data_IF_668322351095
#
_entry.id   IF_668322351095
#
_cell.length_a   1.000
_cell.length_b   1.000
_cell.length_c   1.000
_cell.angle_alpha   90.00
_cell.angle_beta   90.00
_cell.angle_gamma   90.00
#
_symmetry.space_group_name_H-M   'P 1'
#
loop_
_entity.id
_entity.type
_entity.pdbx_description
1 polymer ?
#
# COMPACT_ATOMS: atom_id res chain seq x y z
N UNK A 1 -6.29 -13.40 21.22
CA UNK A 1 -7.39 -13.13 20.33
C UNK A 1 -6.73 -12.52 19.53
N UNK A 2 -7.33 -12.57 17.82
CA UNK A 2 -7.19 -12.20 16.66
C UNK A 2 -6.46 -10.42 17.33
N UNK A 3 -5.32 -9.82 16.65
CA UNK A 3 -5.38 -8.54 16.30
C UNK A 3 -4.36 -8.29 15.09
N UNK A 4 -5.43 -6.73 15.06
CA UNK A 4 -4.35 -5.98 14.27
C UNK A 4 -4.90 -6.59 12.29
N UNK A 5 -6.05 -6.78 12.63
CA UNK A 5 -6.90 -7.55 11.48
C UNK A 5 -6.86 -6.20 10.40
N UNK A 6 -6.76 -6.58 9.25
CA UNK A 6 -6.60 -5.56 7.99
C UNK A 6 -7.04 -6.56 7.08
N UNK A 7 -7.38 -5.66 5.47
CA UNK A 7 -7.87 -6.29 4.34
C UNK A 7 -7.11 -5.83 3.49
N UNK A 8 -7.02 -6.42 2.52
CA UNK A 8 -6.62 -5.59 0.95
C UNK A 8 -6.78 -6.22 -0.29
N UNK A 9 -6.83 -5.60 -1.38
CA UNK A 9 -7.65 -6.19 -2.50
C UNK A 9 -6.93 -7.81 -2.98
N UNK A 10 -7.45 -8.59 -3.40
CA UNK A 10 -6.66 -10.14 -3.73
C UNK A 10 -6.34 -9.93 -5.58
N UNK A 11 -5.82 -10.57 -5.73
CA UNK A 11 -5.40 -10.75 -7.26
C UNK A 11 -6.44 -10.82 -8.30
N UNK A 12 -7.71 -11.28 -8.36
CA UNK A 12 -8.64 -10.70 -8.84
C UNK A 12 -9.81 -9.77 -8.25
N UNK A 13 -10.56 -9.33 -9.20
CA UNK A 13 -11.46 -8.53 -9.03
C UNK A 13 -12.38 -8.58 -7.64
N UNK A 14 -12.51 -9.55 -7.85
CA UNK A 14 -13.75 -10.49 -7.00
C UNK A 14 -12.98 -11.21 -5.41
N UNK A 15 -11.78 -10.63 -5.54
CA UNK A 15 -11.38 -11.24 -4.42
C UNK A 15 -10.82 -9.85 -3.11
N UNK A 16 -11.01 -10.61 -1.97
CA UNK A 16 -10.03 -9.66 -0.52
C UNK A 16 -9.51 -10.58 0.05
N UNK A 17 -8.30 -10.15 0.02
CA UNK A 17 -7.51 -10.66 1.57
C UNK A 17 -7.46 -10.33 2.75
N UNK A 18 -7.75 -11.10 3.74
CA UNK A 18 -8.00 -10.91 5.24
C UNK A 18 -6.57 -11.01 5.67
N UNK A 19 -5.54 -10.60 6.73
CA UNK A 19 -4.50 -10.68 7.30
C UNK A 19 -4.90 -10.36 8.58
N UNK A 20 -4.44 -10.97 9.83
CA UNK A 20 -4.19 -10.88 10.55
C UNK A 20 -2.77 -11.58 12.06
N UNK A 21 -2.79 -10.97 13.28
CA UNK A 21 -1.93 -11.79 13.94
C UNK A 21 -2.21 -12.68 15.49
N UNK A 22 -2.33 -13.06 15.77
CA UNK A 22 -1.74 -13.91 17.20
C UNK A 22 -0.60 -14.23 17.73
N UNK A 23 -0.50 -13.88 18.91
CA UNK A 23 0.88 -13.88 19.69
C UNK A 23 0.97 -15.97 19.60
N UNK A 24 1.90 -15.94 20.36
CA UNK A 24 2.53 -17.71 20.45
C UNK A 24 1.93 -18.49 21.64
N UNK A 25 1.10 -17.80 22.31
CA UNK A 25 0.26 -18.34 23.26
C UNK A 25 -0.82 -18.95 22.84
N UNK A 26 -1.38 -18.41 21.70
CA UNK A 26 -2.59 -19.06 21.10
C UNK A 26 -2.23 -18.76 19.37
N UNK A 27 -1.53 -20.30 18.68
CA UNK A 27 -1.26 -20.03 17.38
C UNK A 27 -2.27 -19.79 16.51
N UNK A 28 -3.55 -20.23 16.99
CA UNK A 28 -4.20 -20.17 15.90
C UNK A 28 -4.52 -21.36 14.83
N UNK A 29 -6.49 -21.27 14.52
CA UNK A 29 -6.24 -21.47 12.75
C UNK A 29 -6.61 -20.23 12.14
N UNK A 30 -6.32 -20.14 11.01
CA UNK A 30 -6.75 -19.40 10.21
C UNK A 30 -8.15 -19.10 9.52
N UNK A 31 -9.28 -18.69 10.14
CA UNK A 31 -10.85 -18.78 9.35
C UNK A 31 -11.39 -17.40 9.56
N UNK A 32 -12.04 -17.23 8.16
CA UNK A 32 -12.74 -16.09 8.23
C UNK A 32 -14.08 -16.52 8.25
N UNK A 33 -15.07 -15.66 8.92
CA UNK A 33 -16.85 -16.28 8.85
C UNK A 33 -17.22 -14.84 8.17
N UNK A 34 -18.11 -14.92 7.14
CA UNK A 34 -18.62 -13.84 6.92
C UNK A 34 -19.88 -13.58 5.69
N UNK A 35 -20.72 -12.93 5.55
CA UNK A 35 -21.64 -12.79 4.99
C UNK A 35 -21.83 -11.90 4.02
N UNK A 36 -23.05 -11.42 3.02
CA UNK A 36 -23.78 -10.68 2.86
C UNK A 36 -24.41 -9.61 4.08
N UNK A 37 -24.33 -8.11 3.74
CA UNK A 37 -25.03 -7.30 4.79
C UNK A 37 -26.25 -7.38 4.90
N UNK A 38 -26.57 -7.79 3.61
CA UNK A 38 -28.11 -7.39 3.38
C UNK A 38 -29.38 -9.47 3.88
N UNK A 39 -27.53 -10.28 3.84
CA UNK A 39 -28.52 -11.50 4.38
C UNK A 39 -27.58 -12.33 5.05
N UNK A 40 -27.33 -11.68 6.38
CA UNK A 40 -26.34 -12.05 7.34
C UNK A 40 -27.11 -13.66 7.63
N UNK A 41 -28.03 -14.59 7.41
CA UNK A 41 -28.23 -15.57 7.42
C UNK A 41 -28.08 -16.81 7.03
N UNK A 42 -27.30 -16.04 5.66
CA UNK A 42 -26.49 -16.92 4.81
C UNK A 42 -24.97 -17.23 5.35
N UNK A 43 -24.29 -17.12 6.37
CA UNK A 43 -23.19 -17.19 6.59
C UNK A 43 -22.29 -18.31 5.99
N UNK A 44 -21.07 -18.45 5.55
CA UNK A 44 -19.78 -18.40 4.96
C UNK A 44 -18.76 -18.80 5.68
N UNK A 45 -18.17 -19.96 5.63
CA UNK A 45 -16.47 -19.64 6.50
C UNK A 45 -15.39 -19.97 5.50
N UNK A 46 -14.59 -19.49 5.60
CA UNK A 46 -12.89 -20.02 5.04
C UNK A 46 -12.02 -19.95 5.22
N UNK A 47 -11.18 -20.96 5.44
CA UNK A 47 -10.11 -21.30 5.99
C UNK A 47 -8.85 -20.84 5.24
N UNK A 48 -7.87 -20.85 5.80
CA UNK A 48 -6.33 -20.30 5.22
C UNK A 48 -5.51 -20.65 5.72
N UNK A 49 -4.55 -19.50 5.64
CA UNK A 49 -2.90 -20.44 5.98
C UNK A 49 -2.45 -19.54 7.27
N UNK A 50 -1.92 -20.74 7.66
CA UNK A 50 -1.19 -19.73 9.57
C UNK A 50 0.64 -20.08 9.28
N UNK A 51 1.19 -19.43 9.54
CA UNK A 51 2.48 -19.24 9.36
C UNK A 51 3.04 -18.84 10.74
N UNK A 52 4.33 -19.18 11.45
CA UNK A 52 5.05 -18.73 12.54
C UNK A 52 5.89 -17.53 11.64
N UNK A 53 5.93 -16.49 12.18
CA UNK A 53 7.01 -15.27 11.92
C UNK A 53 8.03 -15.30 13.16
N UNK A 54 8.72 -15.68 13.09
CA UNK A 54 10.28 -15.44 14.37
C UNK A 54 11.11 -14.28 14.05
N UNK A 55 10.70 -13.20 15.08
CA UNK A 55 11.49 -11.67 15.09
C UNK A 55 13.02 -12.01 15.00
N UNK A 56 14.05 -11.05 14.20
CA UNK A 56 15.44 -11.02 13.88
C UNK A 56 16.41 -10.62 15.19
N UNK A 57 14.86 -10.10 16.33
CA UNK A 57 16.02 -9.55 17.23
C UNK A 57 16.23 -10.81 18.32
N UNK A 58 16.70 -10.35 19.89
CA UNK A 58 17.82 -11.07 20.85
C UNK A 58 16.27 -11.88 20.85
N UNK A 59 15.37 -11.78 21.07
CA UNK A 59 14.12 -12.07 22.14
C UNK A 59 13.62 -13.41 20.95
N UNK A 60 13.98 -13.27 19.59
CA UNK A 60 13.38 -14.21 18.99
C UNK A 60 11.71 -14.46 18.95
N UNK A 61 11.31 -13.44 19.23
CA UNK A 61 9.66 -13.35 19.37
C UNK A 61 8.56 -13.99 18.53
N UNK A 62 7.97 -14.67 18.47
CA UNK A 62 7.03 -15.76 18.36
C UNK A 62 5.52 -14.82 17.43
N UNK A 63 5.48 -14.65 16.73
CA UNK A 63 4.05 -14.31 16.04
C UNK A 63 3.42 -15.46 15.45
N UNK A 64 2.15 -15.47 14.88
CA UNK A 64 1.61 -16.06 14.01
C UNK A 64 0.96 -15.23 12.92
N UNK A 65 0.85 -15.33 12.12
CA UNK A 65 0.61 -14.39 10.69
C UNK A 65 -0.83 -15.74 9.95
N UNK A 66 -2.16 -15.18 10.17
CA UNK A 66 -2.95 -15.39 9.73
C UNK A 66 -3.03 -14.98 8.03
N UNK A 67 -3.44 -15.70 7.31
CA UNK A 67 -4.07 -15.20 6.09
C UNK A 67 -5.44 -15.87 5.18
N UNK A 68 -6.17 -15.09 4.75
CA UNK A 68 -7.59 -15.74 4.20
C UNK A 68 -7.84 -15.12 2.85
N UNK A 69 -7.93 -15.63 1.55
CA UNK A 69 -8.57 -15.31 0.52
C UNK A 69 -10.37 -15.62 0.63
N UNK A 70 -10.96 -14.11 0.69
CA UNK A 70 -12.60 -14.27 0.13
C UNK A 70 -12.27 -13.94 -1.02
N UNK A 71 -13.11 -14.72 -1.80
CA UNK A 71 -13.73 -15.11 -3.57
C UNK A 71 -14.75 -15.04 -3.92
N UNK A 72 -14.74 -14.88 -5.09
CA UNK A 72 -16.71 -14.46 -5.59
C UNK A 72 -17.48 -13.56 -5.24
N UNK A 73 -16.82 -12.51 -4.44
CA UNK A 73 -17.44 -11.41 -4.04
C UNK A 73 -18.46 -10.42 -4.91
N UNK A 74 -19.82 -10.05 -4.73
CA UNK A 74 -20.17 -9.17 -5.23
C UNK A 74 -19.97 -7.82 -5.58
N UNK A 75 -19.15 -7.88 -6.61
CA UNK A 75 -18.78 -5.79 -6.77
C UNK A 75 -20.00 -4.83 -6.22
N UNK A 76 -19.33 -4.04 -5.39
CA UNK A 76 -19.85 -3.28 -4.48
C UNK A 76 -21.04 -3.62 -3.40
N UNK A 77 -20.53 -5.01 -3.36
CA UNK A 77 -22.12 -5.03 -1.77
C UNK A 77 -21.25 -4.92 -0.81
N UNK A 78 -21.76 -4.81 0.53
CA UNK A 78 -21.14 -5.04 1.50
C UNK A 78 -21.21 -6.30 2.00
N UNK A 79 -19.79 -6.54 2.61
CA UNK A 79 -20.07 -7.72 3.42
C UNK A 79 -19.22 -7.68 5.03
N UNK A 80 -20.38 -8.54 5.48
CA UNK A 80 -20.03 -8.44 7.40
C UNK A 80 -18.99 -9.83 7.47
N UNK A 81 -17.82 -9.38 8.11
CA UNK A 81 -17.05 -10.70 8.65
C UNK A 81 -16.28 -10.96 9.77
N UNK A 82 -15.77 -11.55 10.46
CA UNK A 82 -15.10 -12.19 11.42
C UNK A 82 -13.99 -12.57 11.38
N UNK A 83 -12.57 -12.34 11.77
CA UNK A 83 -11.83 -13.70 12.02
C UNK A 83 -11.75 -14.01 13.28
N UNK A 84 -10.99 -15.72 13.58
CA UNK A 84 -10.69 -16.02 14.92
C UNK A 84 -10.20 -17.71 14.71
N UNK A 85 -10.65 -18.28 15.62
CA UNK A 85 -10.69 -19.80 15.69
C UNK A 85 -11.42 -19.95 16.25
N UNK A 86 -12.51 -20.99 15.38
CA UNK A 86 -13.66 -22.00 15.66
C UNK A 86 -13.50 -23.03 16.69
N UNK A 87 -12.10 -23.68 17.30
CA UNK A 87 -11.84 -24.19 17.56
C UNK A 87 -11.75 -23.94 19.59
N UNK A 88 -10.98 -22.72 19.30
CA UNK A 88 -11.37 -21.83 21.07
C UNK A 88 -12.14 -21.20 20.93
N UNK A 89 -13.05 -20.81 20.02
CA UNK A 89 -13.90 -20.26 20.09
C UNK A 89 -13.37 -18.43 19.91
N UNK A 90 -12.65 -18.04 20.02
CA UNK A 90 -11.72 -16.63 19.99
C UNK A 90 -11.94 -15.95 18.48
N UNK A 91 -12.98 -15.19 18.55
CA UNK A 91 -13.18 -14.35 17.43
C UNK A 91 -13.10 -12.73 17.93
N UNK A 92 -12.66 -12.05 16.67
CA UNK A 92 -12.69 -10.81 16.52
C UNK A 92 -14.25 -10.29 16.65
N UNK A 93 -14.22 -9.20 16.96
CA UNK A 93 -15.47 -8.25 16.83
C UNK A 93 -15.77 -8.47 15.02
N UNK A 94 -17.13 -8.33 15.34
CA UNK A 94 -16.75 -7.76 13.52
C UNK A 94 -16.96 -7.25 12.81
N UNK A 95 -16.43 -7.19 11.49
CA UNK A 95 -16.32 -5.84 10.44
C UNK A 95 -17.53 -5.93 9.48
N UNK A 96 -17.01 -4.78 8.56
CA UNK A 96 -17.70 -4.49 7.94
C UNK A 96 -16.57 -3.67 6.83
N UNK A 97 -16.80 -4.43 5.28
CA UNK A 97 -15.86 -3.85 4.37
C UNK A 97 -17.03 -3.82 2.96
N UNK A 98 -16.43 -2.90 1.70
CA UNK A 98 -16.95 -3.12 0.48
C UNK A 98 -16.17 -3.64 -0.19
N UNK A 99 -16.68 -4.52 -1.20
CA UNK A 99 -16.25 -4.82 -2.27
C UNK A 99 -15.85 -4.54 -3.69
N UNK A 100 -14.85 -4.76 -4.06
CA UNK A 100 -14.00 -3.54 -5.34
C UNK A 100 -15.48 -3.06 -6.27
N UNK A 101 -15.64 -2.27 -6.31
CA UNK A 101 -17.30 -2.16 -7.18
C UNK A 101 -16.31 -2.12 -8.25
N UNK A 102 -17.37 -1.70 -9.35
CA UNK A 102 -16.91 -2.56 -10.98
C UNK A 102 -16.69 -1.03 -11.60
N UNK A 103 -16.20 -1.16 -13.00
CA UNK A 103 -16.07 0.10 -13.62
C UNK A 103 -17.25 0.69 -14.05
N UNK A 104 -18.25 0.06 -14.19
CA UNK A 104 -19.79 0.44 -14.58
C UNK A 104 -20.79 1.34 -13.40
N UNK A 105 -20.02 0.44 -12.42
CA UNK A 105 -20.96 0.60 -11.04
C UNK A 105 -19.88 2.25 -10.42
N UNK A 106 -18.70 2.44 -11.04
CA UNK A 106 -18.00 3.87 -10.71
C UNK A 106 -18.95 4.77 -11.55
N UNK A 107 -18.83 4.79 -13.07
CA UNK A 107 -19.13 5.39 -13.90
C UNK A 107 -20.60 6.03 -13.60
N UNK A 108 -21.76 5.02 -13.19
CA UNK A 108 -23.02 5.55 -12.92
C UNK A 108 -23.08 5.89 -11.47
N UNK A 109 -21.83 6.04 -10.77
CA UNK A 109 -22.35 6.30 -9.13
C UNK A 109 -21.53 7.23 -8.71
N UNK A 110 -21.07 7.38 -7.14
CA UNK A 110 -20.07 8.43 -6.71
C UNK A 110 -18.74 7.97 -7.59
N UNK A 111 -18.28 8.87 -6.99
CA UNK A 111 -16.40 8.73 -7.80
C UNK A 111 -15.88 7.95 -6.93
N UNK A 112 -14.77 7.30 -7.99
CA UNK A 112 -13.46 6.67 -6.89
C UNK A 112 -12.88 7.53 -5.92
N UNK A 113 -13.22 6.89 -4.82
CA UNK A 113 -12.03 7.17 -3.70
C UNK A 113 -11.13 6.81 -3.55
N UNK A 114 -9.73 7.42 -3.30
CA UNK A 114 -8.65 6.97 -3.00
C UNK A 114 -7.97 8.17 -1.75
N UNK A 115 -7.76 7.12 -0.50
CA UNK A 115 -6.96 8.11 0.32
C UNK A 115 -5.57 7.72 0.47
N UNK A 116 -4.60 8.86 0.37
CA UNK A 116 -2.88 8.27 0.37
C UNK A 116 -2.80 8.83 1.92
N UNK A 117 -1.86 8.13 2.08
CA UNK A 117 -1.21 8.77 3.86
C UNK A 117 0.14 8.02 3.93
N UNK A 118 1.57 8.80 4.01
CA UNK A 118 2.92 8.07 3.86
C UNK A 118 3.51 8.45 5.64
N UNK A 119 4.86 8.01 5.80
CA UNK A 119 4.97 8.72 7.23
C UNK A 119 4.39 8.98 8.12
N UNK A 120 3.72 7.52 8.32
CA UNK A 120 2.38 8.03 9.09
C UNK A 120 3.24 8.18 11.16
N UNK A 121 3.95 6.76 11.53
CA UNK A 121 4.31 6.47 12.32
C UNK A 121 3.04 5.49 12.95
N UNK A 122 2.95 5.67 14.33
CA UNK A 122 2.03 5.00 14.75
C UNK A 122 0.92 6.34 16.26
N UNK A 123 2.00 6.69 17.45
CA UNK A 123 1.50 7.33 18.45
C UNK A 123 1.64 8.63 18.51
N UNK A 124 2.40 9.27 17.56
CA UNK A 124 2.49 10.41 17.56
C UNK A 124 1.10 11.21 15.94
N UNK A 125 1.10 10.51 15.34
CA UNK A 125 -0.13 10.65 14.14
C UNK A 125 -1.35 10.26 14.57
N UNK A 126 -1.45 9.70 16.46
CA UNK A 126 -2.94 9.06 16.73
C UNK A 126 -4.03 10.16 16.60
N UNK A 127 -4.13 11.64 16.18
CA UNK A 127 -5.12 12.21 16.06
C UNK A 127 -5.30 12.54 14.36
N UNK A 128 -3.96 12.29 13.80
CA UNK A 128 -4.68 11.89 12.35
C UNK A 128 -5.14 10.38 11.85
N UNK A 129 -4.65 9.76 12.45
CA UNK A 129 -5.56 8.07 12.40
C UNK A 129 -6.95 8.06 13.10
N UNK A 130 -7.38 9.02 13.82
CA UNK A 130 -8.73 9.45 14.71
C UNK A 130 -9.65 10.12 13.57
N UNK A 131 -9.29 11.22 12.75
CA UNK A 131 -9.49 11.70 12.02
C UNK A 131 -10.06 10.82 10.50
N UNK A 132 -8.55 9.72 9.97
CA UNK A 132 -9.00 8.96 9.01
C UNK A 132 -10.30 7.63 9.71
N UNK A 133 -9.80 7.32 10.82
CA UNK A 133 -11.04 6.30 11.43
C UNK A 133 -12.62 6.73 11.32
N UNK A 134 -12.47 8.20 11.38
CA UNK A 134 -13.94 8.98 11.62
C UNK A 134 -14.47 8.79 9.94
N UNK A 135 -13.63 9.04 8.92
CA UNK A 135 -13.98 9.37 7.55
C UNK A 135 -14.19 8.17 6.83
N UNK A 136 -13.72 6.66 7.20
CA UNK A 136 -13.90 5.24 7.12
C UNK A 136 -15.31 4.93 8.36
N UNK A 137 -15.22 5.01 9.07
CA UNK A 137 -16.62 4.84 10.23
C UNK A 137 -17.96 5.06 9.15
N UNK A 138 -17.89 6.19 8.42
CA UNK A 138 -18.80 6.53 7.86
C UNK A 138 -19.28 6.34 6.24
N UNK A 139 -20.17 5.08 6.04
CA UNK A 139 -19.91 5.01 4.66
C UNK A 139 -20.20 5.61 3.28
N UNK A 140 -20.84 7.09 3.68
CA UNK A 140 -20.81 8.31 2.94
C UNK A 140 -20.02 9.16 2.67
N UNK A 141 -18.42 8.85 3.45
CA UNK A 141 -17.31 9.30 3.14
C UNK A 141 -16.26 8.51 3.06
N UNK A 142 -16.31 7.46 3.43
CA UNK A 142 -15.30 5.91 3.29
C UNK A 142 -14.82 5.70 1.64
N UNK A 143 -13.33 5.74 1.97
CA UNK A 143 -13.00 5.24 0.50
C UNK A 143 -12.89 4.25 0.26
N UNK A 144 -12.68 4.04 -1.43
CA UNK A 144 -13.14 2.56 -2.19
C UNK A 144 -11.61 1.51 -1.80
N UNK A 145 -10.49 2.62 -1.23
CA UNK A 145 -8.88 2.17 -0.53
C UNK A 145 -8.07 3.14 -0.53
N UNK A 146 -7.49 2.59 0.64
CA UNK A 146 -6.11 3.45 0.86
C UNK A 146 -4.79 3.17 0.78
N UNK A 147 -4.01 3.61 0.12
CA UNK A 147 -2.48 4.01 -0.51
C UNK A 147 -1.92 4.21 0.83
N UNK A 148 -0.27 3.69 1.32
CA UNK A 148 0.13 3.73 2.33
C UNK A 148 1.67 3.53 1.79
N UNK A 149 2.46 4.68 1.54
CA UNK A 149 3.75 4.67 0.86
C UNK A 149 4.69 5.00 1.73
N UNK A 150 5.03 3.95 2.37
CA UNK A 150 6.08 3.40 3.70
C UNK A 150 6.30 4.09 4.44
N UNK A 151 7.46 3.77 5.76
CA UNK A 151 7.59 4.25 6.98
C UNK A 151 6.43 3.70 7.91
N UNK A 152 6.23 2.43 8.20
CA UNK A 152 4.81 2.30 9.14
C UNK A 152 5.42 2.42 10.42
N UNK A 153 5.00 2.61 11.27
CA UNK A 153 4.98 2.90 13.32
C UNK A 153 6.40 3.38 13.00
N UNK A 154 7.21 4.15 12.48
CA UNK A 154 8.94 3.99 12.62
C UNK A 154 9.91 3.05 13.23
N UNK A 155 9.80 2.28 12.36
CA UNK A 155 10.44 0.73 12.86
C UNK A 155 9.58 -0.65 13.18
N UNK A 156 9.53 -1.39 12.71
CA UNK A 156 7.87 -2.37 12.72
C UNK A 156 8.52 -3.45 14.05
N UNK A 157 10.29 -3.57 13.93
CA UNK A 157 10.84 -4.35 14.25
C UNK A 157 11.07 -4.31 15.80
N UNK A 158 11.06 -2.76 16.17
CA UNK A 158 11.27 -2.30 17.70
C UNK A 158 10.58 -2.61 18.36
N UNK A 159 11.29 -3.00 19.73
CA UNK A 159 11.03 -3.72 20.59
C UNK A 159 10.61 -5.43 20.60
N UNK A 160 11.48 -6.17 19.48
CA UNK A 160 11.17 -7.36 19.13
C UNK A 160 10.07 -7.24 18.63
N UNK A 161 9.55 -6.35 17.63
CA UNK A 161 8.47 -6.49 16.99
C UNK A 161 7.07 -6.20 17.70
N UNK A 162 7.19 -5.87 18.61
CA UNK A 162 5.87 -5.30 19.76
C UNK A 162 5.99 -3.54 19.10
N UNK A 163 6.62 -3.26 18.25
CA UNK A 163 5.73 -1.88 17.48
C UNK A 163 5.40 -1.78 16.63
N UNK A 164 5.59 -3.11 15.78
CA UNK A 164 4.63 -3.15 14.54
C UNK A 164 3.24 -3.69 15.31
N UNK A 165 3.41 -4.64 16.12
CA UNK A 165 1.92 -5.16 16.63
C UNK A 165 1.03 -4.33 17.65
N UNK A 166 1.49 -3.10 17.78
CA UNK A 166 0.77 -2.12 18.18
C UNK A 166 0.39 -0.62 16.83
N UNK A 167 1.25 -0.83 15.89
CA UNK A 167 0.68 -0.30 14.80
C UNK A 167 -0.25 -0.95 14.18
N UNK A 168 -0.25 -2.26 14.17
CA UNK A 168 -1.84 -2.68 13.20
C UNK A 168 -2.62 -2.76 13.74
N UNK A 169 -2.55 -3.25 15.55
CA UNK A 169 -3.90 -2.42 16.22
C UNK A 169 -4.21 -1.15 16.44
N UNK A 170 -4.04 -0.21 16.23
CA UNK A 170 -3.80 1.02 16.09
C UNK A 170 -4.56 1.00 14.71
N UNK A 171 -3.93 0.95 13.61
CA UNK A 171 -4.43 1.02 12.18
C UNK A 171 -6.13 0.43 11.87
N UNK A 172 -6.49 -0.92 12.98
CA UNK A 172 -7.12 -1.88 12.65
C UNK A 172 -8.86 -1.52 12.57
N UNK A 173 -8.93 -0.31 13.34
CA UNK A 173 -10.23 0.54 13.45
C UNK A 173 -10.14 1.30 11.41
N UNK A 174 -9.68 1.47 10.75
CA UNK A 174 -9.70 1.63 9.01
C UNK A 174 -9.03 0.02 8.75
N UNK A 175 -8.26 -0.46 8.79
CA UNK A 175 -7.58 -1.06 8.16
C UNK A 175 -8.64 -2.72 7.90
N UNK A 176 -9.14 -2.70 8.81
CA UNK A 176 -10.07 -3.98 9.23
C UNK A 176 -11.59 -3.33 8.31
N UNK A 177 -11.39 -2.33 7.36
CA UNK A 177 -13.01 -1.54 7.02
C UNK A 177 -12.57 -1.23 5.08
N UNK A 178 -11.13 -0.87 5.23
CA UNK A 178 -10.53 -0.46 3.59
C UNK A 178 -9.92 -1.09 3.24
N UNK A 179 -9.20 -1.40 2.13
CA UNK A 179 -8.42 -1.96 1.78
C UNK A 179 -6.99 -1.68 2.21
N UNK A 180 -6.45 -1.64 2.73
CA UNK A 180 -5.00 -1.30 2.83
C UNK A 180 -3.73 -1.50 2.34
N UNK A 181 -3.61 -0.78 0.88
CA UNK A 181 -2.40 -0.93 -0.04
C UNK A 181 -0.99 -0.60 0.28
N UNK A 182 0.10 -1.57 0.22
CA UNK A 182 1.19 -0.60 0.88
C UNK A 182 1.77 -0.34 -0.18
N UNK A 183 3.37 0.06 0.28
CA UNK A 183 4.79 0.11 -0.24
C UNK A 183 5.98 0.14 0.81
N UNK A 184 7.11 -0.55 0.78
CA UNK A 184 7.90 -0.40 2.09
C UNK A 184 8.92 0.90 1.85
N UNK A 185 9.14 1.55 2.80
CA UNK A 185 9.79 2.82 3.07
C UNK A 185 11.20 2.08 3.90
N UNK A 186 12.38 2.81 4.31
CA UNK A 186 13.58 2.67 4.91
C UNK A 186 13.40 2.20 6.18
N UNK A 187 12.47 2.46 6.92
CA UNK A 187 12.08 2.01 8.26
C UNK A 187 11.81 0.06 7.98
N UNK A 188 10.86 0.29 7.09
CA UNK A 188 11.09 -1.30 7.41
C UNK A 188 12.35 -2.63 6.80
N UNK A 189 13.28 -1.64 6.49
CA UNK A 189 14.38 -2.28 6.33
C UNK A 189 14.94 -3.63 7.57
N UNK A 190 14.47 -3.10 8.67
CA UNK A 190 15.29 -4.16 9.57
C UNK A 190 15.14 -6.18 9.22
N UNK A 191 16.28 -6.34 9.85
CA UNK A 191 15.93 -7.74 9.04
C UNK A 191 15.98 -8.32 7.66
N UNK A 192 16.05 -7.30 6.47
CA UNK A 192 15.55 -7.51 5.55
C UNK A 192 14.25 -7.80 4.46
N UNK A 193 13.57 -6.59 5.90
CA UNK A 193 12.08 -5.89 5.36
C UNK A 193 11.41 -7.06 5.48
N UNK A 194 11.63 -8.48 6.50
CA UNK A 194 10.93 -9.46 7.22
C UNK A 194 9.43 -9.15 7.70
N UNK A 195 9.56 -7.69 8.21
CA UNK A 195 8.52 -7.69 8.97
C UNK A 195 7.35 -6.97 8.20
N UNK A 196 7.66 -6.17 6.99
CA UNK A 196 6.71 -5.65 6.21
C UNK A 196 6.14 -6.95 5.62
N UNK A 197 7.02 -7.74 4.85
CA UNK A 197 7.15 -9.02 3.54
C UNK A 197 5.72 -9.91 4.88
N UNK A 198 6.40 -9.83 6.31
CA UNK A 198 5.58 -11.09 6.98
C UNK A 198 4.11 -10.12 7.51
N UNK A 199 3.94 -9.10 7.63
CA UNK A 199 2.95 -8.60 8.86
C UNK A 199 1.98 -7.98 7.54
N UNK A 200 1.68 -7.53 5.93
CA UNK A 200 1.38 -7.19 4.79
C UNK A 200 0.90 -8.50 4.15
N UNK A 201 -0.06 -8.12 2.92
CA UNK A 201 -0.56 -9.50 2.04
C UNK A 201 -0.91 -8.33 1.01
N UNK A 202 -0.37 -8.12 -0.31
CA UNK A 202 -0.29 -7.47 -1.55
C UNK A 202 -0.88 -8.29 -2.78
N UNK A 203 -1.82 -7.84 -3.54
CA UNK A 203 -2.27 -8.83 -4.67
C UNK A 203 -1.10 -9.36 -5.61
N UNK A 204 -1.44 -10.11 -6.74
CA UNK A 204 -0.56 -10.15 -8.02
C UNK A 204 0.69 -10.76 -7.79
N UNK A 205 1.74 -9.80 -8.15
CA UNK A 205 3.15 -10.09 -8.10
C UNK A 205 3.47 -9.89 -6.34
N UNK A 206 3.02 -9.04 -5.76
CA UNK A 206 3.13 -8.82 -4.28
C UNK A 206 3.18 -10.26 -3.79
N UNK A 207 2.70 -11.06 -3.49
CA UNK A 207 2.23 -12.64 -3.40
C UNK A 207 3.55 -13.18 -3.23
N UNK A 208 4.33 -13.13 -4.47
CA UNK A 208 5.45 -14.14 -4.64
C UNK A 208 6.66 -13.25 -4.06
N UNK A 209 6.68 -11.91 -4.25
CA UNK A 209 8.34 -11.14 -3.78
C UNK A 209 8.38 -10.43 -2.09
N UNK A 210 7.51 -10.44 -1.39
CA UNK A 210 7.32 -10.09 0.10
C UNK A 210 6.35 -8.71 0.17
N UNK A 211 5.56 -8.93 -0.81
CA UNK A 211 4.81 -7.63 -1.23
C UNK A 211 5.76 -6.24 -1.90
N UNK A 212 6.77 -6.49 -2.08
CA UNK A 212 7.53 -5.49 -2.34
C UNK A 212 6.98 -4.51 -4.08
N UNK A 213 6.66 -5.34 -4.91
CA UNK A 213 6.04 -4.84 -5.70
C UNK A 213 4.81 -5.16 -6.57
N UNK A 214 4.06 -4.59 -7.15
CA UNK A 214 2.62 -5.31 -7.34
C UNK A 214 1.71 -4.01 -7.96
N UNK A 215 0.41 -4.58 -8.88
CA UNK A 215 -0.34 -3.84 -9.68
C UNK A 215 -1.54 -4.35 -9.30
N UNK A 216 -2.75 -3.53 -9.36
CA UNK A 216 -3.64 -3.42 -9.16
C UNK A 216 -5.15 -2.73 -10.00
N UNK A 217 -5.83 -3.68 -10.85
CA UNK A 217 -7.30 -2.52 -11.18
C UNK A 217 -8.13 -1.86 -10.13
N UNK A 218 -8.61 -0.57 -9.79
CA UNK A 218 -9.91 -0.40 -9.02
C UNK A 218 -10.84 0.54 -9.85
N UNK A 219 -11.90 0.56 -10.69
CA UNK A 219 -12.49 0.86 -11.10
C UNK A 219 -11.63 1.46 -12.47
N UNK A 220 -11.66 2.98 -12.87
CA UNK A 220 -10.86 3.00 -13.67
C UNK A 220 -9.49 3.59 -13.65
N UNK A 221 -8.99 3.51 -12.44
CA UNK A 221 -7.72 3.62 -12.42
C UNK A 221 -6.53 2.35 -11.79
N UNK A 222 -5.29 2.27 -12.70
CA UNK A 222 -4.34 1.30 -12.85
C UNK A 222 -3.38 1.48 -11.33
N UNK A 223 -3.06 1.51 -10.36
CA UNK A 223 -2.69 1.30 -9.76
C UNK A 223 -0.91 0.43 -8.87
N UNK A 224 -0.08 1.07 -9.47
CA UNK A 224 1.59 0.29 -9.05
C UNK A 224 1.68 0.63 -7.88
N UNK A 225 2.59 -0.23 -6.96
CA UNK A 225 3.31 -0.18 -6.25
C UNK A 225 5.06 -0.93 -6.44
N UNK A 226 6.08 0.17 -6.38
CA UNK A 226 7.16 -0.35 -6.66
C UNK A 226 8.20 -0.34 -5.25
N UNK A 227 9.22 -0.98 -5.50
CA UNK A 227 10.33 -0.92 -4.32
C UNK A 227 11.26 -0.20 -4.39
N UNK A 228 10.84 1.39 -3.71
CA UNK A 228 12.06 2.37 -4.16
C UNK A 228 13.15 2.05 -2.86
N UNK A 229 13.37 1.28 -1.99
CA UNK A 229 14.17 0.60 -1.36
C UNK A 229 15.26 -0.14 -1.89
N UNK A 230 14.95 -0.62 -2.76
CA UNK A 230 15.81 -1.44 -4.23
C UNK A 230 16.82 -1.08 -4.64
N UNK A 231 17.00 0.55 -4.49
CA UNK A 231 18.42 1.14 -5.16
C UNK A 231 19.13 1.67 -3.85
N UNK A 232 19.13 1.72 -2.82
CA UNK A 232 19.36 1.98 -1.75
C UNK A 232 19.99 0.95 -0.67
N UNK A 233 19.57 -0.34 -0.69
CA UNK A 233 20.22 -1.57 -0.10
C UNK A 233 20.49 -2.52 -0.52
N UNK A 234 21.74 -2.49 -1.55
CA UNK A 234 22.52 -3.62 -2.50
C UNK A 234 22.92 -4.47 -2.00
N UNK A 235 22.67 -4.81 -0.31
CA UNK A 235 23.25 -5.61 0.21
C UNK A 235 21.80 -6.96 0.86
N UNK A 236 20.16 -6.20 0.49
CA UNK A 236 19.13 -6.64 0.40
C UNK A 236 19.01 -7.11 -0.60
N UNK A 237 19.41 -6.47 -1.76
CA UNK A 237 18.47 -6.21 -3.28
C UNK A 237 19.62 -6.10 -4.17
N UNK A 238 20.27 -7.10 -4.64
CA UNK A 238 21.19 -7.24 -6.02
C UNK A 238 20.37 -6.95 -6.92
N UNK A 239 21.37 -7.20 -8.34
CA UNK A 239 21.24 -5.98 -9.55
C UNK A 239 20.20 -7.22 -9.72
N UNK A 240 20.04 -8.48 -10.06
CA UNK A 240 19.26 -9.52 -10.64
C UNK A 240 17.48 -9.12 -10.31
N UNK A 241 17.70 -8.72 -8.84
CA UNK A 241 15.99 -8.09 -8.31
C UNK A 241 15.92 -6.90 -8.69
N UNK A 242 16.51 -5.90 -8.77
CA UNK A 242 16.33 -4.71 -9.31
C UNK A 242 15.89 -4.40 -11.11
N UNK A 243 16.65 -5.41 -11.40
CA UNK A 243 16.67 -5.45 -13.10
C UNK A 243 15.17 -5.94 -13.36
N UNK A 244 14.98 -7.00 -12.48
CA UNK A 244 13.60 -8.11 -12.48
C UNK A 244 12.24 -7.07 -12.08
N UNK A 245 12.34 -6.34 -10.87
CA UNK A 245 11.15 -5.50 -10.75
C UNK A 245 11.28 -4.11 -11.86
N UNK A 246 12.24 -3.75 -12.49
CA UNK A 246 12.41 -3.21 -13.10
C UNK A 246 11.90 -2.89 -14.49
N UNK A 247 11.78 -4.72 -15.32
CA UNK A 247 11.29 -5.06 -16.30
C UNK A 247 9.74 -5.33 -16.06
N UNK A 248 9.38 -6.24 -14.68
CA UNK A 248 8.26 -5.94 -14.58
C UNK A 248 7.26 -4.95 -14.58
N UNK A 249 7.57 -3.68 -13.90
CA UNK A 249 7.17 -2.25 -14.03
C UNK A 249 7.29 -2.13 -15.07
N UNK A 250 8.40 -1.92 -15.89
CA UNK A 250 7.96 -1.54 -17.88
C UNK A 250 7.00 -1.98 -18.12
N UNK A 251 6.58 -3.20 -18.42
CA UNK A 251 5.62 -3.91 -18.67
C UNK A 251 4.71 -4.46 -18.12
N UNK A 252 4.57 -3.92 -17.01
CA UNK A 252 3.03 -3.33 -16.25
C UNK A 252 2.36 -2.37 -16.43
N UNK A 253 2.99 -0.97 -16.38
CA UNK A 253 2.91 0.24 -17.19
C UNK A 253 2.72 -0.15 -18.70
N UNK A 254 3.44 -0.49 -19.50
CA UNK A 254 2.60 -0.62 -20.88
C UNK A 254 1.77 -1.20 -20.87
N UNK A 255 1.35 -2.49 -20.60
CA UNK A 255 -0.08 -2.95 -20.43
C UNK A 255 -0.68 -2.07 -20.05
N UNK A 256 -1.01 -1.42 -18.83
CA UNK A 256 -1.97 -0.68 -18.48
C UNK A 256 -2.14 1.15 -19.51
N UNK A 257 -1.70 1.41 -20.21
CA UNK A 257 -1.42 2.21 -20.82
C UNK A 257 -1.54 1.40 -22.52
N UNK A 258 -1.32 0.33 -22.48
CA UNK A 258 -2.26 -0.16 -23.69
C UNK A 258 -3.84 -0.23 -23.39
N UNK A 259 -4.05 -0.29 -22.27
CA UNK A 259 -5.32 -0.25 -21.71
C UNK A 259 -5.94 0.66 -21.10
N UNK A 260 -5.05 2.05 -21.77
CA UNK A 260 -5.96 3.37 -21.21
C UNK A 260 -7.54 3.16 -21.45
N UNK A 261 -8.07 3.18 -22.77
CA UNK A 261 -9.35 3.24 -22.82
C UNK A 261 -10.17 2.40 -21.39
N UNK A 262 -9.36 1.77 -20.60
CA UNK A 262 -10.35 1.08 -19.87
C UNK A 262 -9.60 1.47 -18.36
N UNK A 263 -9.03 1.79 -18.29
CA UNK A 263 -8.16 2.29 -16.71
C UNK A 263 -6.80 3.80 -17.67
N UNK A 264 -7.93 4.96 -17.73
CA UNK A 264 -7.29 6.36 -18.03
C UNK A 264 -6.49 6.97 -16.67
N UNK A 265 -6.68 6.26 -16.12
CA UNK A 265 -5.81 6.85 -14.48
C UNK A 265 -4.83 5.90 -14.43
N UNK A 266 -3.60 6.18 -14.25
CA UNK A 266 -1.99 5.89 -13.84
C UNK A 266 -1.94 5.89 -12.84
N UNK A 267 -2.06 5.27 -11.67
CA UNK A 267 -1.24 6.03 -10.17
C UNK A 267 -0.06 4.85 -9.95
N UNK A 268 1.19 5.53 -9.61
CA UNK A 268 2.37 4.65 -8.86
C UNK A 268 2.35 5.43 -8.01
N UNK A 269 2.55 4.23 -6.56
CA UNK A 269 3.12 4.91 -5.89
C UNK A 269 4.63 4.26 -5.12
N UNK A 270 5.47 4.50 -4.45
CA UNK A 270 6.79 4.29 -4.06
C UNK A 270 7.62 4.99 -2.34
N UNK A 271 8.03 4.56 -2.33
CA UNK A 271 8.30 5.72 -0.63
C UNK A 271 9.26 6.74 -1.31
N UNK A 272 10.31 6.69 -1.62
CA UNK A 272 11.10 7.97 -1.72
C UNK A 272 11.02 9.12 -3.12
N UNK A 273 10.71 9.84 -3.12
CA UNK A 273 10.05 10.76 -4.22
C UNK A 273 11.40 11.08 -5.17
N UNK A 274 11.25 11.50 -6.35
CA UNK A 274 11.57 11.49 -7.25
C UNK A 274 12.17 13.06 -7.38
N UNK A 275 11.55 13.97 -6.73
CA UNK A 275 11.81 15.86 -6.53
C UNK A 275 11.66 15.71 -5.02
N UNK A 276 12.45 16.63 -5.07
CA UNK A 276 12.70 17.73 -3.45
C UNK A 276 12.97 19.15 -3.76
N UNK A 277 12.39 19.91 -2.92
CA UNK A 277 12.78 21.44 -3.23
C UNK A 277 14.14 21.41 -1.76
N UNK A 278 13.88 20.82 -0.94
CA UNK A 278 15.18 20.94 -0.18
C UNK A 278 16.43 20.15 -1.00
N UNK A 279 17.63 20.74 -1.17
CA UNK A 279 18.85 20.48 -1.79
C UNK A 279 19.09 19.70 -0.81
N UNK A 280 18.95 19.45 0.15
CA UNK A 280 19.70 18.67 1.48
C UNK A 280 19.26 17.31 1.65
N UNK A 281 18.01 17.15 1.24
CA UNK A 281 17.95 15.34 1.01
C UNK A 281 18.46 14.82 -0.07
N UNK A 282 19.58 13.72 0.28
CA UNK A 282 20.28 13.17 -0.98
C UNK A 282 19.35 11.94 -1.29
N UNK A 283 18.58 11.67 -0.91
CA UNK A 283 17.90 10.15 -1.27
C UNK A 283 16.72 9.95 -1.78
N UNK A 284 16.81 10.43 -3.08
CA UNK A 284 16.07 10.78 -4.14
C UNK A 284 15.77 9.42 -4.75
N UNK A 285 14.45 9.13 -5.22
CA UNK A 285 14.69 7.96 -6.18
C UNK A 285 14.97 7.83 -7.57
N UNK A 286 16.25 6.67 -8.37
CA UNK A 286 16.69 7.18 -8.99
C UNK A 286 15.69 8.26 -10.47
N UNK A 287 16.08 9.93 -10.58
CA UNK A 287 16.14 9.89 -11.63
C UNK A 287 16.95 10.18 -12.54
N UNK A 288 16.16 10.90 -13.46
CA UNK A 288 17.10 11.55 -15.25
C UNK A 288 18.52 12.10 -14.66
N UNK A 289 19.85 11.17 -15.35
CA UNK A 289 21.16 12.73 -15.37
C UNK A 289 21.31 13.08 -14.52
N UNK A 290 21.20 12.42 -13.05
CA UNK A 290 22.18 12.49 -11.79
C UNK A 290 23.34 11.91 -11.45
N UNK A 291 24.73 12.04 -11.56
CA UNK A 291 26.09 11.65 -11.53
C UNK A 291 26.24 10.66 -10.52
N UNK A 292 25.22 10.67 -9.66
CA UNK A 292 25.11 9.10 -9.21
C UNK A 292 24.35 7.47 -9.09
N UNK A 293 24.04 8.08 -10.77
CA UNK A 293 23.03 7.09 -11.56
C UNK A 293 23.22 7.34 -12.93
N UNK A 294 24.27 7.12 -13.31
CA UNK A 294 25.00 7.71 -14.70
C UNK A 294 25.36 7.01 -15.70
N UNK A 295 24.73 5.95 -16.19
CA UNK A 295 24.31 5.30 -17.20
C UNK A 295 24.93 4.16 -17.45
N UNK A 296 25.44 3.40 -16.18
CA UNK A 296 25.46 1.92 -16.24
C UNK A 296 25.01 1.02 -16.57
N UNK A 297 25.67 -0.24 -16.68
CA UNK A 297 24.95 -1.73 -16.77
C UNK A 297 24.51 -1.55 -15.57
N UNK A 298 23.21 -1.50 -15.44
CA UNK A 298 22.49 -1.43 -13.76
C UNK A 298 22.12 -0.19 -13.67
N UNK A 299 21.48 0.79 -14.39
CA UNK A 299 20.88 2.18 -14.77
C UNK A 299 19.36 1.85 -15.00
N UNK A 300 18.39 1.95 -13.61
CA UNK A 300 16.83 2.12 -13.40
C UNK A 300 16.36 3.39 -13.81
N UNK A 301 16.17 3.74 -14.70
CA UNK A 301 15.59 5.38 -15.02
C UNK A 301 14.27 5.17 -14.83
N UNK A 302 13.78 4.74 -13.63
CA UNK A 302 12.60 4.93 -13.30
C UNK A 302 11.40 6.23 -13.73
N UNK A 303 12.06 7.05 -13.45
CA UNK A 303 11.07 8.57 -14.08
C UNK A 303 10.94 8.33 -16.00
N UNK A 304 12.11 7.96 -16.33
CA UNK A 304 11.83 7.49 -17.37
C UNK A 304 10.30 6.51 -18.17
N UNK A 305 10.71 5.73 -17.41
CA UNK A 305 9.59 4.98 -17.44
C UNK A 305 8.09 4.89 -17.06
N UNK A 306 8.24 5.82 -15.88
CA UNK A 306 6.59 7.12 -15.76
C UNK A 306 6.19 7.41 -17.05
N UNK A 307 7.29 8.37 -17.49
CA UNK A 307 6.72 9.16 -18.61
C UNK A 307 6.61 8.47 -19.66
N UNK A 308 7.74 7.48 -20.01
CA UNK A 308 7.00 6.94 -21.60
C UNK A 308 5.64 5.92 -21.23
N UNK A 309 5.08 5.61 -20.39
CA UNK A 309 4.49 4.67 -20.23
C UNK A 309 3.02 5.71 -19.59
N UNK A 310 3.44 7.17 -19.54
CA UNK A 310 1.95 8.17 -19.48
C UNK A 310 1.55 8.29 -18.13
N UNK A 311 2.21 7.67 -16.90
CA UNK A 311 1.95 7.28 -15.41
C UNK A 311 1.03 9.44 -14.92
N UNK A 312 0.03 8.82 -14.75
CA UNK A 312 -0.33 10.58 -14.59
C UNK A 312 -0.22 10.78 -13.21
N UNK A 313 0.08 10.05 -11.79
CA UNK A 313 0.59 10.42 -10.18
C UNK A 313 1.82 9.61 -10.05
N UNK A 314 2.52 10.21 -9.39
CA UNK A 314 3.04 9.70 -8.90
C UNK A 314 3.09 10.21 -7.62
N UNK A 315 2.88 8.94 -6.10
CA UNK A 315 2.72 9.63 -4.82
C UNK A 315 3.74 8.99 -4.18
N UNK A 316 4.31 9.50 -3.34
CA UNK A 316 6.08 9.64 -2.06
C UNK A 316 5.70 9.97 -1.17
N UNK A 317 6.33 8.99 -0.03
CA UNK A 317 6.95 9.58 1.18
C UNK A 317 8.03 10.49 1.38
N UNK A 318 8.56 9.49 2.56
CA UNK A 318 9.92 9.64 2.98
C UNK A 318 10.64 11.33 3.12
N UNK A 319 10.10 12.16 2.52
CA UNK A 319 10.19 13.76 2.76
C UNK A 319 9.05 14.25 3.69
N UNK A 320 9.54 14.35 5.07
CA UNK A 320 8.40 14.65 6.15
C UNK A 320 7.41 15.99 5.50
N UNK A 321 7.23 16.88 4.72
CA UNK A 321 5.92 17.75 3.86
C UNK A 321 5.10 17.36 2.80
N UNK A 322 4.67 18.23 2.52
CA UNK A 322 3.67 18.23 1.67
C UNK A 322 4.37 19.04 0.00
N UNK A 323 4.67 18.28 -0.82
CA UNK A 323 5.07 18.32 -2.09
C UNK A 323 3.95 18.51 -2.89
N UNK A 324 3.69 19.71 -4.36
CA UNK A 324 3.42 18.97 -4.96
C UNK A 324 3.56 19.71 -6.93
N UNK A 325 4.58 18.91 -7.54
CA UNK A 325 5.42 19.70 -8.58
C UNK A 325 3.96 19.65 -10.17
N UNK A 326 4.61 20.69 -10.79
CA UNK A 326 3.90 20.67 -12.21
C UNK A 326 4.30 19.58 -12.87
N UNK A 327 3.71 18.85 -13.89
CA UNK A 327 4.25 18.04 -15.00
C UNK A 327 5.23 18.13 -15.21
N UNK A 328 6.78 17.53 -14.54
CA UNK A 328 8.06 17.21 -14.96
C UNK A 328 8.29 16.42 -15.15
N UNK A 329 8.86 16.26 -16.10
CA UNK A 329 10.31 15.18 -17.02
C UNK A 329 11.92 15.90 -16.95
N UNK A 330 12.36 14.99 -16.16
CA UNK A 330 14.40 15.35 -16.77
C UNK A 330 14.26 17.17 -16.20
N UNK A 331 13.97 17.39 -14.78
CA UNK A 331 13.79 18.24 -14.28
C UNK A 331 12.99 19.54 -14.98
N UNK A 332 12.45 19.32 -15.95
CA UNK A 332 11.61 20.02 -16.82
C UNK A 332 9.89 20.27 -16.43
N UNK A 333 9.68 21.11 -16.36
CA UNK A 333 8.05 21.73 -16.46
C UNK A 333 7.45 20.73 -18.09
N UNK A 334 7.12 20.22 -18.50
CA UNK A 334 6.16 19.55 -19.46
C UNK A 334 4.72 20.17 -19.69
N UNK A 335 4.20 21.10 -20.79
CA UNK A 335 3.21 20.81 -21.04
C UNK A 335 2.67 21.93 -19.84
N UNK A 336 3.51 23.04 -19.38
CA UNK A 336 3.51 23.86 -18.08
C UNK A 336 1.76 24.56 -18.20
N UNK A 337 0.98 24.17 -17.20
CA UNK A 337 -0.26 24.15 -17.27
C UNK A 337 -0.93 25.70 -16.54
N UNK A 338 -1.95 26.21 -17.31
CA UNK A 338 -2.41 27.69 -17.25
C UNK A 338 -2.91 27.15 -15.32
N UNK A 339 -2.26 28.27 -14.28
CA UNK A 339 -1.82 28.30 -13.01
C UNK A 339 -3.60 28.61 -12.56
N UNK A 340 -4.63 29.57 -13.21
CA UNK A 340 -5.38 30.13 -13.05
C UNK A 340 -6.49 28.65 -13.03
N UNK A 341 -6.28 27.85 -13.31
CA UNK A 341 -7.13 26.64 -13.90
C UNK A 341 -7.71 26.05 -12.71
N UNK A 342 -7.07 25.72 -11.08
CA UNK A 342 -6.65 25.22 -10.40
C UNK A 342 -6.45 23.45 -10.72
N UNK A 343 -6.42 23.01 -11.64
CA UNK A 343 -6.14 21.55 -11.70
C UNK A 343 -5.14 21.54 -13.45
N UNK A 344 -5.23 20.37 -13.19
CA UNK A 344 -4.06 19.77 -14.74
C UNK A 344 -5.15 19.22 -15.80
N UNK A 345 -5.04 18.87 -16.67
CA UNK A 345 -5.75 18.74 -17.77
C UNK A 345 -4.30 18.20 -19.03
N UNK A 346 -4.66 16.48 -19.34
CA UNK A 346 -3.74 15.86 -20.56
C UNK A 346 -1.99 16.68 -19.99
N UNK A 347 -1.88 16.53 -18.96
CA UNK A 347 -0.92 17.38 -18.06
C UNK A 347 0.62 17.14 -19.16
N UNK A 348 0.76 15.78 -19.75
CA UNK A 348 2.00 15.61 -20.70
C UNK A 348 3.24 14.72 -20.15
N UNK A 349 3.10 15.14 -18.68
CA UNK A 349 3.80 14.15 -17.78
C UNK A 349 3.18 13.95 -16.65
N UNK A 350 4.12 13.14 -15.55
CA UNK A 350 3.85 12.94 -14.77
C UNK A 350 3.41 13.91 -13.40
N UNK A 351 2.68 13.87 -12.93
CA UNK A 351 2.70 14.75 -11.85
C UNK A 351 3.21 13.99 -10.26
N UNK A 352 3.84 14.45 -9.96
CA UNK A 352 4.40 14.09 -8.68
C UNK A 352 4.11 15.10 -7.33
N UNK A 353 3.80 14.01 -6.34
CA UNK A 353 3.39 14.75 -5.46
C UNK A 353 4.08 13.67 -4.34
N UNK A 354 5.02 14.54 -3.12
CA UNK A 354 5.29 13.86 -1.60
C UNK A 354 4.16 14.53 -1.03
N UNK A 355 3.69 13.40 -0.29
CA UNK A 355 2.72 13.68 1.34
C UNK A 355 3.33 12.71 2.35
N UNK A 356 4.74 13.05 2.94
CA UNK A 356 5.43 12.52 4.03
C UNK A 356 4.66 12.86 5.01
N UNK A 357 3.67 14.04 5.33
CA UNK A 357 2.81 14.60 6.93
C UNK A 357 2.10 14.15 8.09
N UNK A 358 2.97 12.37 7.54
CA UNK A 358 1.82 11.60 8.09
C UNK A 358 1.88 11.48 9.59
N UNK A 359 2.30 11.98 10.27
CA UNK A 359 2.41 12.74 11.95
C UNK A 359 3.43 12.21 12.91
N UNK A 360 4.84 11.29 11.57
CA UNK A 360 5.83 10.31 12.46
C UNK A 360 6.78 11.18 13.62
N UNK A 361 7.13 10.74 14.69
CA UNK A 361 7.92 10.82 15.71
C UNK A 361 9.23 12.25 15.06
N UNK A 362 9.64 12.04 14.27
CA UNK A 362 10.97 12.77 13.56
C UNK A 362 10.42 14.04 12.75
N UNK A 363 8.81 14.53 13.01
CA UNK A 363 8.71 16.03 12.19
C UNK A 363 8.75 16.86 13.91
N UNK A 364 9.25 16.31 15.17
CA UNK A 364 9.40 16.85 15.91
C UNK A 364 10.74 17.48 16.26
N UNK A 365 11.97 16.86 15.80
CA UNK A 365 13.28 16.78 15.61
C UNK A 365 13.67 18.33 14.90
#
# INVERSE_FOLDING_TARGET
>A
APSGVHIAFGTRDDEMSVTWHTLASNPGDAVVEYSLLSDVSASSRVEGTTRAFVDGGPERSVRFVHRVVLSNLEPGATYKYRVGNPATKAYSVWFDFVAKRSRAQIAAGPPLKLLALCDQGHRESAGVLQLVAAEVADPSTRPDALVHCGDFAYDLDTYSGRNGDRFLADIEPVAARVPYMTSQGNHERAYNFSHYAERFTMPGAGASNGNAYYSFDVGPMHVVAFNAEAFFWPEFFDATYRSRMYEWLVDDLRAANDNRGNVPWILVHGHRPMYCVDAKVPDLTPHADKPEFDGSPGDFPIEKALYENGVDLYLAGHVHDYERYFPAFDERVVNGTDVTLERYVNPGATVHVTSGSGGNPEMWT
#
